data_IF_310830938576
#
_entry.id   IF_310830938576
#
_cell.length_a   1.000
_cell.length_b   1.000
_cell.length_c   1.000
_cell.angle_alpha   90.00
_cell.angle_beta   90.00
_cell.angle_gamma   90.00
#
_symmetry.space_group_name_H-M   'P 1'
#
loop_
_entity.id
_entity.type
_entity.pdbx_description
1 polymer ?
#
# COMPACT_ATOMS: atom_id res chain seq x y z
N UNK A 1 7.51 10.55 1.17
CA UNK A 1 6.97 10.01 -0.22
C UNK A 1 6.43 8.76 -0.14
N UNK A 2 5.93 8.29 -1.06
CA UNK A 2 5.14 6.89 -1.51
C UNK A 2 4.91 6.16 -2.96
N UNK A 3 5.58 5.08 -3.18
CA UNK A 3 5.55 4.46 -4.61
C UNK A 3 4.20 3.28 -4.81
N UNK A 4 3.70 3.05 -6.04
CA UNK A 4 3.17 2.25 -6.52
C UNK A 4 3.37 1.34 -7.46
N UNK A 5 3.23 0.26 -7.47
CA UNK A 5 3.58 -0.68 -8.19
C UNK A 5 2.17 -1.07 -8.61
N UNK A 6 2.15 -1.57 -10.54
CA UNK A 6 1.19 -1.72 -11.00
C UNK A 6 0.90 -1.66 -12.27
N UNK A 7 0.00 -2.90 -12.98
CA UNK A 7 0.13 -3.16 -14.54
C UNK A 7 -1.03 -1.47 -14.95
N UNK A 8 -1.84 -1.01 -14.24
CA UNK A 8 -2.45 -0.19 -15.09
C UNK A 8 -3.70 -0.66 -15.16
N UNK A 9 -4.05 -1.77 -14.67
CA UNK A 9 -5.29 -3.00 -14.53
C UNK A 9 -5.65 -2.09 -13.41
N UNK A 10 -5.96 -3.79 -13.31
CA UNK A 10 -6.94 -4.17 -11.99
C UNK A 10 -5.76 -4.41 -10.32
N UNK A 11 -4.87 -4.55 -10.76
CA UNK A 11 -4.09 -5.02 -9.54
C UNK A 11 -2.70 -3.68 -9.20
N UNK A 12 -3.12 -3.30 -8.18
CA UNK A 12 -1.80 -2.47 -7.35
C UNK A 12 -1.40 -3.09 -5.85
N UNK A 13 -0.12 -2.45 -5.68
CA UNK A 13 1.08 -2.76 -4.58
C UNK A 13 1.22 -1.50 -4.44
N UNK A 14 1.25 -0.96 -3.06
CA UNK A 14 1.86 0.36 -2.03
C UNK A 14 3.16 -0.14 -1.68
N UNK A 15 4.32 -0.68 -2.95
CA UNK A 15 5.41 -0.84 -2.23
C UNK A 15 6.30 -0.01 -1.26
N UNK A 16 6.11 1.31 -1.12
CA UNK A 16 6.97 1.74 0.17
C UNK A 16 6.62 3.13 0.66
N UNK A 17 6.06 4.07 1.74
CA UNK A 17 5.60 4.91 2.22
C UNK A 17 6.69 5.26 3.22
N UNK A 18 6.86 6.58 3.44
CA UNK A 18 8.36 6.74 4.14
C UNK A 18 7.90 8.42 4.74
N UNK A 19 7.99 8.92 6.19
CA UNK A 19 7.86 9.97 6.20
C UNK A 19 9.20 10.42 7.26
N UNK A 20 9.71 11.39 7.09
CA UNK A 20 11.21 11.89 7.44
C UNK A 20 10.40 11.82 8.90
N UNK A 21 11.44 11.36 9.74
CA UNK A 21 11.15 11.65 11.53
C UNK A 21 10.85 12.95 11.77
N UNK A 22 11.35 13.72 11.54
CA UNK A 22 11.00 15.17 12.32
C UNK A 22 9.39 15.59 11.59
N UNK A 23 9.15 14.75 10.46
CA UNK A 23 8.02 15.83 9.82
C UNK A 23 6.24 14.55 9.99
N UNK A 24 6.77 13.37 11.39
CA UNK A 24 6.06 12.34 11.88
C UNK A 24 5.12 13.22 12.80
N UNK A 25 4.06 11.80 12.92
CA UNK A 25 2.73 12.68 13.96
C UNK A 25 1.88 13.75 12.94
N UNK A 26 2.34 14.15 12.20
CA UNK A 26 1.52 16.29 11.40
C UNK A 26 0.53 15.70 10.68
N UNK A 27 0.18 14.39 10.74
CA UNK A 27 -0.63 14.02 9.73
C UNK A 27 -0.22 13.52 8.18
N UNK A 28 1.30 13.99 7.75
CA UNK A 28 1.52 13.70 6.72
C UNK A 28 1.06 12.20 6.00
N UNK A 29 1.27 11.08 6.61
CA UNK A 29 0.94 9.55 6.49
C UNK A 29 -0.58 9.42 5.78
N UNK A 30 -1.06 10.16 6.51
CA UNK A 30 -2.62 9.91 5.96
C UNK A 30 -2.89 10.60 4.36
N UNK A 31 -1.86 11.46 4.55
CA UNK A 31 -1.89 13.05 3.09
C UNK A 31 -1.49 11.90 1.71
N UNK A 32 -0.11 11.25 2.13
CA UNK A 32 0.21 10.63 1.48
C UNK A 32 -0.43 9.63 0.86
N UNK A 33 -1.08 8.27 2.12
CA UNK A 33 -1.63 7.73 1.51
C UNK A 33 -3.17 8.03 0.28
N UNK A 34 -3.62 9.10 0.93
CA UNK A 34 -4.97 9.22 0.21
C UNK A 34 -4.26 9.67 -1.33
N UNK A 35 -3.47 10.67 -1.45
CA UNK A 35 -2.54 10.69 -2.57
C UNK A 35 -2.35 9.82 -3.88
N UNK A 36 -1.96 8.62 -3.36
CA UNK A 36 -1.80 7.63 -3.55
C UNK A 36 -3.16 6.78 -4.18
N UNK A 37 -3.70 6.69 -3.27
CA UNK A 37 -5.00 5.91 -3.85
C UNK A 37 -6.03 6.83 -4.64
N UNK A 38 -5.79 7.90 -4.73
CA UNK A 38 -6.22 8.70 -5.65
C UNK A 38 -5.59 8.31 -6.78
N UNK A 39 -4.78 8.41 -6.86
CA UNK A 39 -3.61 8.52 -8.33
C UNK A 39 -3.97 6.28 -8.86
N UNK A 40 -3.82 5.60 -8.11
CA UNK A 40 -4.75 4.43 -8.15
C UNK A 40 -6.02 4.57 -8.89
N UNK A 41 -6.52 5.28 -8.55
CA UNK A 41 -8.39 5.50 -9.13
C UNK A 41 -8.23 6.26 -10.21
N UNK A 42 -7.41 7.00 -10.30
CA UNK A 42 -6.80 7.67 -12.23
C UNK A 42 -6.86 6.60 -13.19
N UNK A 43 -5.85 5.41 -12.29
CA UNK A 43 -5.61 4.51 -13.74
C UNK A 43 -6.42 3.22 -13.87
N UNK A 44 -7.12 2.50 -12.81
CA UNK A 44 -7.62 1.67 -12.67
C UNK A 44 -9.05 1.88 -13.67
N UNK A 45 -9.70 0.73 -14.08
CA UNK A 45 -11.11 0.54 -14.47
C UNK A 45 -11.71 1.39 -13.65
N UNK A 46 -12.52 1.90 -14.16
CA UNK A 46 -13.87 2.45 -13.37
C UNK A 46 -14.93 1.89 -12.98
N UNK A 47 -15.44 0.35 -13.88
CA UNK A 47 -16.25 -0.59 -13.47
C UNK A 47 -16.12 -1.57 -13.03
N UNK A 48 -15.23 -1.66 -11.77
CA UNK A 48 -14.98 -2.45 -10.42
C UNK A 48 -13.96 -1.94 -9.53
N UNK A 49 -13.42 -2.63 -8.54
CA UNK A 49 -12.62 -2.29 -7.38
C UNK A 49 -11.13 -2.61 -7.62
N UNK A 50 -10.19 -1.87 -7.68
CA UNK A 50 -8.91 -2.31 -7.81
C UNK A 50 -8.47 -2.89 -6.60
N UNK A 51 -7.96 -4.29 -6.93
CA UNK A 51 -7.22 -4.96 -5.69
C UNK A 51 -6.09 -4.50 -5.38
N UNK A 52 -6.17 -3.61 -4.30
CA UNK A 52 -4.63 -2.50 -3.99
C UNK A 52 -4.29 -3.48 -2.53
N UNK A 53 -2.90 -3.84 -2.26
CA UNK A 53 -1.99 -4.65 -1.40
C UNK A 53 -1.01 -3.85 -0.75
N UNK A 54 -0.64 -4.12 0.03
CA UNK A 54 0.76 -3.74 0.54
C UNK A 54 1.32 -4.55 2.25
N UNK A 55 2.29 -4.44 2.27
CA UNK A 55 3.06 -5.12 3.80
C UNK A 55 2.82 -4.09 4.83
N UNK A 56 2.33 -4.33 5.94
CA UNK A 56 2.41 -3.46 6.81
C UNK A 56 2.88 -3.69 8.36
N UNK A 57 4.10 -2.99 9.09
CA UNK A 57 4.64 -2.94 9.44
C UNK A 57 3.97 -2.89 10.42
N UNK A 58 4.35 -3.00 11.74
CA UNK A 58 3.22 -3.16 13.22
C UNK A 58 2.82 -1.40 13.39
N UNK A 59 3.82 -0.26 13.63
CA UNK A 59 3.48 1.09 13.53
C UNK A 59 2.43 1.99 12.09
N UNK A 60 2.51 0.91 11.49
CA UNK A 60 1.63 1.62 9.85
C UNK A 60 0.52 1.20 10.53
N UNK A 61 -0.11 0.26 10.53
CA UNK A 61 -1.45 -0.61 10.49
C UNK A 61 -2.33 -0.01 11.10
N UNK A 62 -2.63 1.00 11.89
CA UNK A 62 -3.97 1.83 12.47
C UNK A 62 -3.96 2.71 11.12
N UNK A 63 -2.78 3.23 10.60
CA UNK A 63 -3.10 4.21 9.69
C UNK A 63 -3.75 3.60 8.19
N UNK A 64 -3.44 2.18 7.81
CA UNK A 64 -4.32 1.18 6.55
C UNK A 64 -5.23 1.07 7.31
N UNK A 65 -5.94 0.77 8.43
CA UNK A 65 -7.01 0.20 8.95
C UNK A 65 -8.12 1.19 8.62
N UNK A 66 -7.16 2.31 9.26
CA UNK A 66 -8.21 3.41 8.91
C UNK A 66 -8.97 4.03 7.87
N UNK A 67 -7.97 3.58 6.83
CA UNK A 67 -8.07 4.03 5.34
C UNK A 67 -8.78 2.77 4.36
N UNK A 68 -9.70 2.04 5.45
CA UNK A 68 -10.11 0.85 4.64
C UNK A 68 -9.27 -0.73 4.21
N UNK A 69 -8.29 -0.26 4.46
CA UNK A 69 -7.22 -2.22 4.71
C UNK A 69 -7.67 -2.64 5.61
N UNK A 70 -7.68 -4.06 5.74
CA UNK A 70 -7.88 -5.51 6.13
C UNK A 70 -6.48 -6.33 5.95
N UNK A 71 -6.72 -6.88 7.12
CA UNK A 71 -5.98 -8.13 7.20
C UNK A 71 -6.56 -9.00 6.15
N UNK A 72 -5.54 -9.86 5.58
CA UNK A 72 -5.63 -11.07 4.52
C UNK A 72 -5.44 -12.58 5.39
N UNK A 73 -5.12 -12.19 7.02
CA UNK A 73 -4.89 -13.07 7.01
C UNK A 73 -6.12 -13.63 8.03
N UNK A 74 -6.56 -15.32 7.89
CA UNK A 74 -5.68 -16.28 7.89
C UNK A 74 -5.91 -16.74 6.13
N UNK A 75 -6.36 -16.23 5.70
CA UNK A 75 -6.84 -16.43 4.46
C UNK A 75 -5.74 -16.68 3.66
N UNK A 76 -5.01 -15.51 3.20
CA UNK A 76 -4.11 -15.34 2.27
C UNK A 76 -3.08 -14.60 3.31
N UNK A 77 -1.72 -14.67 3.22
CA UNK A 77 -0.34 -14.64 4.03
C UNK A 77 0.37 -13.59 3.29
N UNK A 78 0.87 -12.23 3.19
CA UNK A 78 2.11 -11.56 2.38
C UNK A 78 3.41 -12.77 2.94
N UNK A 79 4.23 -12.94 2.41
CA UNK A 79 5.61 -13.72 1.75
C UNK A 79 6.38 -13.39 0.86
N UNK A 80 7.79 -13.37 1.34
CA UNK A 80 8.86 -12.70 0.83
C UNK A 80 9.86 -14.11 0.36
N UNK A 81 10.55 -14.35 -0.72
CA UNK A 81 11.64 -14.95 -1.14
C UNK A 81 13.05 -14.71 -0.48
N UNK A 82 13.30 -15.27 0.49
CA UNK A 82 14.70 -15.03 1.18
C UNK A 82 15.86 -15.65 0.23
N UNK A 83 15.99 -16.49 -0.29
CA UNK A 83 16.73 -17.37 -1.09
C UNK A 83 17.05 -16.53 -2.43
N UNK A 84 18.37 -16.32 -2.97
CA UNK A 84 18.98 -15.99 -4.33
C UNK A 84 17.91 -16.12 -5.23
N UNK A 85 17.37 -15.99 -6.51
CA UNK A 85 17.61 -16.63 -7.63
C UNK A 85 18.52 -16.79 -8.08
N UNK A 86 19.22 -18.13 -8.40
CA UNK A 86 19.91 -18.27 -9.43
C UNK A 86 20.31 -18.20 -10.54
N UNK A 87 21.22 -17.16 -10.99
CA UNK A 87 21.29 -16.52 -11.89
C UNK A 87 22.23 -17.08 -13.16
#
# INVERSE_FOLDING_TARGET
MGRIIGDGGWYFHIADMAIHPQHQRKGLGDQILKRLLWEISTKAPQDGTPYITLMADGPGRKLYQKNGFVETAPRSLGMVLETPLDR
#
